data_IF_189466423030
#
_entry.id   IF_189466423030
#
_cell.length_a   1.000
_cell.length_b   1.000
_cell.length_c   1.000
_cell.angle_alpha   90.00
_cell.angle_beta   90.00
_cell.angle_gamma   90.00
#
_symmetry.space_group_name_H-M   'P 1'
#
loop_
_entity.id
_entity.type
_entity.pdbx_description
1 polymer ?
#
# COMPACT_ATOMS: atom_id res chain seq x y z
N UNK A 1 4.81 1.94 18.99
CA UNK A 1 5.37 1.01 17.89
C UNK A 1 3.95 0.90 16.91
N UNK A 2 4.19 1.00 15.22
CA UNK A 2 3.08 0.64 14.31
C UNK A 2 3.23 -0.29 13.85
N UNK A 3 1.83 -0.62 13.35
CA UNK A 3 2.28 -2.04 12.69
C UNK A 3 1.31 -1.77 10.90
N UNK A 4 2.25 -1.09 10.30
CA UNK A 4 2.45 -0.17 8.94
C UNK A 4 2.11 -1.11 7.62
N UNK A 5 0.79 -0.78 7.06
CA UNK A 5 0.81 -1.40 5.51
C UNK A 5 1.75 -0.24 4.25
N UNK A 6 2.72 -0.63 3.85
CA UNK A 6 3.31 0.54 3.09
C UNK A 6 2.31 0.10 1.16
N UNK A 7 1.50 1.03 1.34
CA UNK A 7 0.86 1.04 -0.28
C UNK A 7 1.55 1.66 -1.36
N UNK A 8 1.85 1.23 -2.13
CA UNK A 8 2.66 1.80 -3.47
C UNK A 8 2.74 1.11 -4.51
N UNK A 9 3.22 1.71 -5.70
CA UNK A 9 3.25 0.73 -6.39
C UNK A 9 4.65 -0.31 -6.84
N UNK A 10 4.72 -1.19 -7.82
CA UNK A 10 5.93 -2.47 -8.08
C UNK A 10 7.07 -0.87 -8.64
N UNK A 11 6.64 0.12 -9.50
CA UNK A 11 7.42 0.74 -10.25
C UNK A 11 8.22 2.16 -9.30
N UNK A 12 7.39 1.67 -8.14
CA UNK A 12 8.25 2.90 -7.20
C UNK A 12 9.43 2.46 -6.87
N UNK A 13 10.72 3.46 -7.13
CA UNK A 13 12.15 3.37 -6.90
C UNK A 13 12.23 3.17 -5.26
N UNK A 14 11.30 4.23 -4.69
CA UNK A 14 12.07 4.74 -2.76
C UNK A 14 10.85 3.44 -2.32
N UNK A 15 10.26 2.63 -2.51
CA UNK A 15 9.50 1.65 -2.11
C UNK A 15 10.31 1.33 -0.63
N UNK A 16 11.56 0.18 -1.20
CA UNK A 16 12.24 -0.22 -0.43
C UNK A 16 13.10 0.24 0.33
N UNK A 17 13.40 1.49 0.51
CA UNK A 17 14.44 2.04 0.98
C UNK A 17 13.00 2.65 2.24
N UNK A 18 12.10 2.92 1.78
CA UNK A 18 11.00 3.00 2.81
C UNK A 18 10.36 2.33 3.89
N UNK A 19 10.91 1.40 3.25
CA UNK A 19 10.40 0.03 4.30
C UNK A 19 11.58 -0.23 5.18
N UNK A 20 12.41 -0.04 4.50
CA UNK A 20 13.65 -0.57 5.77
C UNK A 20 13.74 0.48 6.72
N UNK A 21 13.82 1.89 6.19
CA UNK A 21 13.24 3.39 7.18
C UNK A 21 12.77 2.32 8.66
N UNK A 22 11.32 2.84 8.21
CA UNK A 22 10.43 2.49 8.81
C UNK A 22 10.33 1.06 9.96
N UNK A 23 11.04 0.14 9.27
CA UNK A 23 11.68 -0.94 10.15
C UNK A 23 12.93 -0.88 10.98
N UNK A 24 13.66 0.09 10.96
CA UNK A 24 15.11 0.89 11.36
C UNK A 24 14.91 1.63 12.58
N UNK A 25 13.38 1.90 12.16
CA UNK A 25 12.58 3.26 13.24
C UNK A 25 11.64 1.90 14.54
N UNK A 26 11.70 0.93 14.08
CA UNK A 26 11.36 0.05 15.23
C UNK A 26 9.69 -0.11 14.99
N UNK A 27 9.30 -0.03 13.90
CA UNK A 27 8.13 -0.58 13.13
C UNK A 27 7.60 -1.98 12.78
N UNK A 28 6.77 -2.45 12.52
CA UNK A 28 6.65 -3.67 11.90
C UNK A 28 5.83 -3.11 11.03
N UNK A 29 6.35 -3.45 9.54
CA UNK A 29 6.27 -3.32 8.19
C UNK A 29 5.74 -4.22 7.30
N UNK A 30 4.50 -4.80 6.64
CA UNK A 30 4.23 -5.33 5.41
C UNK A 30 4.97 -4.74 4.30
N UNK A 31 5.50 -5.39 3.69
CA UNK A 31 5.76 -5.03 2.36
C UNK A 31 5.33 -6.07 1.13
N UNK A 32 4.52 -5.56 0.32
CA UNK A 32 3.80 -6.04 -0.61
C UNK A 32 4.73 -7.03 -1.54
N UNK A 33 5.62 -6.25 -1.50
CA UNK A 33 6.85 -6.95 -2.83
C UNK A 33 7.32 -8.40 -1.94
N UNK A 34 7.45 -8.17 -1.02
CA UNK A 34 8.52 -9.32 -0.09
C UNK A 34 7.13 -9.68 0.99
N UNK A 35 6.22 -10.53 0.47
CA UNK A 35 5.03 -10.51 1.73
C UNK A 35 5.74 -12.24 2.88
N UNK A 36 5.50 -12.04 3.91
CA UNK A 36 6.11 -13.30 4.76
C UNK A 36 5.59 -14.17 3.93
N UNK A 37 6.41 -15.44 3.99
CA UNK A 37 6.38 -17.03 3.63
C UNK A 37 5.80 -17.06 2.03
N UNK A 38 5.75 -15.85 1.22
CA UNK A 38 4.94 -16.03 -0.01
C UNK A 38 5.91 -14.96 -1.14
N UNK A 39 5.56 -14.92 -2.16
CA UNK A 39 5.76 -13.94 -3.18
C UNK A 39 4.58 -13.16 -3.21
N UNK A 40 4.53 -11.33 -3.75
CA UNK A 40 3.97 -10.25 -4.10
C UNK A 40 3.47 -10.81 -5.34
N UNK A 41 2.00 -10.54 -5.63
CA UNK A 41 1.13 -10.54 -6.59
C UNK A 41 1.48 -9.98 -8.03
N UNK A 42 1.47 -10.46 -9.13
CA UNK A 42 2.03 -9.44 -10.09
C UNK A 42 1.04 -10.53 -11.33
N UNK A 43 0.56 -9.54 -11.88
CA UNK A 43 -0.26 -10.12 -13.36
C UNK A 43 0.11 -10.75 -14.40
N UNK A 44 1.18 -11.02 -14.43
CA UNK A 44 2.11 -12.05 -15.15
C UNK A 44 2.16 -13.29 -14.48
N UNK A 45 1.59 -13.37 -13.68
CA UNK A 45 1.64 -14.96 -13.13
C UNK A 45 -0.07 -15.75 -13.36
N UNK A 46 -0.62 -14.95 -13.94
CA UNK A 46 -2.21 -15.17 -14.14
C UNK A 46 -2.49 -14.95 -15.76
N UNK A 47 -1.56 -14.77 -16.57
CA UNK A 47 -1.53 -14.73 -17.72
C UNK A 47 -2.30 -13.66 -18.56
N UNK A 48 -3.05 -12.88 -17.72
CA UNK A 48 -3.91 -11.48 -18.46
C UNK A 48 -2.86 -11.09 -18.83
N UNK A 49 -3.20 -10.87 -20.58
CA UNK A 49 -2.67 -9.65 -21.63
C UNK A 49 -3.60 -8.65 -21.51
N UNK A 50 -3.33 -7.61 -21.99
CA UNK A 50 -3.66 -6.60 -22.26
C UNK A 50 -3.19 -5.61 -23.28
N UNK A 51 -4.57 -4.96 -24.06
CA UNK A 51 -5.63 -4.63 -23.22
C UNK A 51 -6.57 -6.22 -23.26
N UNK A 52 -7.32 -6.60 -22.35
CA UNK A 52 -8.46 -7.38 -22.08
C UNK A 52 -9.91 -6.93 -22.20
N UNK A 53 -10.86 -7.90 -22.20
CA UNK A 53 -12.05 -8.22 -22.45
C UNK A 53 -12.61 -7.63 -20.98
N UNK A 54 -13.69 -6.53 -20.40
CA UNK A 54 -14.34 -7.10 -19.63
C UNK A 54 -14.63 -8.28 -18.88
N UNK A 55 -15.07 -9.38 -20.18
CA UNK A 55 -14.63 -11.07 -19.14
C UNK A 55 -13.78 -11.46 -19.05
N UNK A 56 -12.55 -11.49 -19.51
CA UNK A 56 -11.33 -11.62 -19.15
C UNK A 56 -10.84 -11.05 -18.08
N UNK A 57 -11.26 -10.00 -17.78
CA UNK A 57 -10.71 -9.10 -16.55
C UNK A 57 -11.85 -9.93 -15.50
N UNK A 58 -13.42 -9.76 -15.33
CA UNK A 58 -13.73 -10.38 -14.53
C UNK A 58 -13.60 -11.70 -14.29
N UNK A 59 -13.13 -12.58 -14.70
CA UNK A 59 -13.03 -14.37 -14.95
C UNK A 59 -11.67 -14.34 -13.99
N UNK A 60 -10.15 -13.12 -14.79
CA UNK A 60 -9.46 -13.14 -13.65
C UNK A 60 -9.48 -13.01 -12.25
N UNK A 61 -9.83 -11.82 -12.15
CA UNK A 61 -10.25 -11.61 -10.60
C UNK A 61 -10.84 -12.67 -9.85
N UNK A 62 -12.25 -13.54 -10.22
CA UNK A 62 -13.33 -14.62 -9.65
C UNK A 62 -12.63 -16.00 -9.83
N UNK A 63 -11.95 -16.20 -10.86
CA UNK A 63 -11.65 -17.52 -10.46
C UNK A 63 -10.10 -18.05 -10.44
N UNK A 64 -9.24 -17.12 -10.73
CA UNK A 64 -7.83 -17.59 -10.75
C UNK A 64 -7.31 -17.30 -9.19
N UNK A 65 -6.77 -18.63 -8.75
CA UNK A 65 -6.26 -19.00 -7.74
C UNK A 65 -5.32 -17.86 -6.99
N UNK A 66 -4.58 -17.57 -8.00
CA UNK A 66 -3.14 -16.81 -7.38
C UNK A 66 -3.98 -15.34 -7.35
N UNK A 67 -4.64 -14.98 -7.90
CA UNK A 67 -5.44 -13.78 -7.78
C UNK A 67 -5.96 -13.71 -6.45
N UNK A 68 -6.83 -14.73 -5.66
CA UNK A 68 -7.24 -14.64 -4.75
C UNK A 68 -6.23 -14.71 -3.67
N UNK A 69 -4.90 -15.33 -4.03
CA UNK A 69 -4.10 -15.92 -2.77
C UNK A 69 -3.67 -14.04 -2.38
N UNK A 70 -3.33 -13.42 -3.91
CA UNK A 70 -2.56 -12.31 -3.75
C UNK A 70 -3.37 -11.19 -3.16
N UNK A 71 -4.77 -11.06 -3.16
CA UNK A 71 -5.60 -9.80 -2.57
C UNK A 71 -6.11 -10.86 -0.69
N UNK A 72 -6.02 -11.95 -0.78
CA UNK A 72 -6.23 -12.01 0.65
C UNK A 72 -4.90 -11.75 1.46
N UNK A 73 -4.01 -11.74 0.80
CA UNK A 73 -2.64 -11.69 1.27
C UNK A 73 -2.46 -9.98 1.89
N UNK A 74 -2.88 -9.14 0.82
CA UNK A 74 -2.83 -7.67 1.34
C UNK A 74 -4.16 -7.55 1.81
N UNK A 75 -5.61 -8.25 1.94
CA UNK A 75 -6.02 -7.74 2.85
C UNK A 75 -5.84 -8.11 3.98
N UNK A 76 -5.59 -9.09 4.51
CA UNK A 76 -5.38 -9.75 5.75
C UNK A 76 -4.09 -8.59 6.21
N UNK A 77 -3.04 -7.99 5.43
CA UNK A 77 -2.63 -7.20 5.59
C UNK A 77 -2.55 -5.65 6.43
N UNK A 78 -3.78 -5.41 5.50
CA UNK A 78 -4.45 -3.86 5.14
C UNK A 78 -5.08 -4.31 7.11
N UNK A 79 -6.48 -5.31 7.00
CA UNK A 79 -6.82 -6.07 8.38
C UNK A 79 -5.92 -5.67 9.21
N UNK A 80 -4.67 -6.14 9.56
CA UNK A 80 -3.55 -5.91 10.73
C UNK A 80 -3.34 -4.92 10.87
N UNK A 81 -2.49 -4.40 10.24
CA UNK A 81 -1.82 -2.80 9.78
C UNK A 81 -2.90 -1.66 10.81
N UNK A 82 -2.71 -1.02 11.98
CA UNK A 82 -3.05 0.29 11.76
C UNK A 82 -3.02 1.16 11.77
N UNK A 83 -2.20 1.35 10.96
CA UNK A 83 -1.48 2.60 9.93
C UNK A 83 -1.71 2.16 8.21
N UNK A 84 -2.52 3.14 7.66
CA UNK A 84 -1.38 2.68 5.89
C UNK A 84 -0.38 3.90 5.96
N UNK A 85 0.51 3.94 5.05
CA UNK A 85 1.41 4.37 4.65
C UNK A 85 1.60 4.61 2.85
N UNK A 86 0.69 5.67 1.73
CA UNK A 86 1.00 5.42 0.67
C UNK A 86 2.29 6.19 0.54
N UNK A 87 2.51 5.57 -0.43
CA UNK A 87 4.01 6.18 -0.85
C UNK A 87 4.56 6.66 -2.40
N UNK A 88 3.82 7.68 -3.18
CA UNK A 88 4.33 8.35 -4.20
C UNK A 88 5.42 7.94 -4.82
N UNK A 89 5.56 7.95 -6.34
CA UNK A 89 4.47 7.68 -7.16
C UNK A 89 3.77 5.97 -6.64
N UNK A 90 2.54 6.22 -6.92
CA UNK A 90 1.80 4.65 -6.91
C UNK A 90 0.73 4.71 -7.68
N UNK A 91 0.06 3.42 -7.66
CA UNK A 91 -1.20 2.88 -8.71
C UNK A 91 -2.60 2.99 -8.42
N UNK A 92 -3.39 2.78 -9.08
CA UNK A 92 -4.70 2.58 -8.94
C UNK A 92 -4.74 1.58 -7.66
N UNK A 93 -4.55 0.61 -7.48
CA UNK A 93 -4.43 -0.10 -6.51
C UNK A 93 -3.87 0.48 -4.72
N UNK A 94 -2.96 1.05 -4.62
CA UNK A 94 -2.97 1.59 -3.91
C UNK A 94 -3.63 2.51 -3.06
N UNK A 95 -4.22 3.61 -3.66
CA UNK A 95 -5.48 4.01 -3.62
C UNK A 95 -6.19 3.63 -2.84
N UNK A 96 -6.86 2.49 -3.85
CA UNK A 96 -8.09 1.84 -3.34
C UNK A 96 -7.78 1.39 -1.97
N UNK A 97 -6.21 0.59 -1.50
CA UNK A 97 -5.78 0.52 -0.18
C UNK A 97 -6.21 1.71 0.55
N UNK A 98 -5.37 2.62 0.26
CA UNK A 98 -5.49 3.89 0.93
C UNK A 98 -7.27 4.64 1.31
N UNK A 99 -8.05 4.31 0.65
CA UNK A 99 -9.27 4.75 0.86
C UNK A 99 -9.72 3.54 1.86
N UNK A 100 -9.66 2.33 1.43
CA UNK A 100 -10.39 1.20 2.11
C UNK A 100 -9.98 1.62 3.79
N UNK A 101 -8.33 1.35 4.33
CA UNK A 101 -7.96 1.92 5.03
C UNK A 101 -8.71 3.01 5.88
N UNK A 102 -8.57 4.07 5.36
CA UNK A 102 -9.02 5.38 5.90
C UNK A 102 -10.62 5.00 6.29
N UNK A 103 -11.45 4.60 5.15
CA UNK A 103 -12.97 4.02 5.38
C UNK A 103 -12.94 3.26 6.73
N UNK A 104 -12.17 2.58 7.16
CA UNK A 104 -12.18 1.10 8.23
C UNK A 104 -11.82 2.11 9.29
N UNK A 105 -11.41 3.55 9.31
CA UNK A 105 -10.83 4.45 10.38
C UNK A 105 -9.67 3.54 10.80
N UNK A 106 -8.93 3.34 9.96
CA UNK A 106 -6.91 3.35 10.29
C UNK A 106 -6.76 4.36 10.14
N UNK A 107 -5.31 5.00 10.98
CA UNK A 107 -4.77 5.86 10.29
C UNK A 107 -3.87 5.85 8.85
N UNK A 108 -4.24 7.26 8.55
CA UNK A 108 -3.83 7.41 7.21
C UNK A 108 -2.48 8.39 6.74
N UNK A 109 -2.04 7.97 6.42
CA UNK A 109 -0.30 8.99 6.01
C UNK A 109 -0.31 8.70 4.07
N UNK A 110 0.07 10.26 3.55
CA UNK A 110 0.90 9.65 2.20
C UNK A 110 1.94 10.69 2.13
N UNK A 111 2.79 9.97 1.71
CA UNK A 111 4.50 10.71 1.60
C UNK A 111 4.29 10.85 -0.24
N UNK A 112 4.45 12.31 -0.21
CA UNK A 112 4.18 12.70 -1.74
C UNK A 112 5.99 13.11 -1.97
N UNK A 113 5.74 13.98 -3.23
CA UNK A 113 6.93 14.04 -4.14
C UNK A 113 6.60 14.85 -4.61
N UNK A 114 8.16 16.21 -5.17
CA UNK A 114 7.85 17.44 -6.17
C UNK A 114 7.64 16.60 -7.88
N UNK A 115 6.43 17.16 -8.51
CA UNK A 115 6.13 16.56 -9.65
C UNK A 115 5.28 15.63 -9.76
N UNK A 116 4.07 14.86 -8.72
CA UNK A 116 3.40 14.75 -8.87
C UNK A 116 1.99 14.74 -9.28
N UNK A 117 1.54 14.41 -9.85
CA UNK A 117 -0.03 14.42 -9.99
C UNK A 117 -0.81 14.68 -8.95
N UNK A 118 -1.15 16.10 -8.48
CA UNK A 118 -2.19 16.00 -7.73
C UNK A 118 -3.56 15.06 -7.60
N UNK A 119 -3.80 14.50 -6.76
CA UNK A 119 -5.03 13.70 -6.56
C UNK A 119 -5.94 14.17 -5.57
N UNK A 120 -7.36 14.63 -5.62
CA UNK A 120 -8.57 15.48 -4.95
C UNK A 120 -8.84 14.56 -3.55
N UNK A 121 -8.38 13.29 -3.68
CA UNK A 121 -9.05 12.05 -3.13
C UNK A 121 -7.49 11.45 -1.64
N UNK A 122 -6.79 12.39 -2.11
CA UNK A 122 -6.01 12.57 -1.24
C UNK A 122 -6.14 12.94 0.21
N UNK A 123 -7.66 13.61 0.29
CA UNK A 123 -8.02 14.40 1.21
C UNK A 123 -8.59 13.13 2.03
N UNK A 124 -9.02 12.47 2.09
CA UNK A 124 -9.26 11.18 2.62
C UNK A 124 -8.29 10.78 3.59
N UNK A 125 -6.93 11.20 3.44
CA UNK A 125 -6.10 10.84 4.44
C UNK A 125 -5.91 11.53 5.68
N UNK A 126 -5.03 11.31 6.66
CA UNK A 126 -5.34 12.16 7.94
C UNK A 126 -3.75 12.93 7.97
N UNK A 127 -3.25 12.73 6.91
CA UNK A 127 -1.75 13.72 6.89
C UNK A 127 -1.15 13.43 5.58
N UNK A 128 -1.03 14.68 4.68
CA UNK A 128 -0.09 14.67 3.47
C UNK A 128 1.31 14.84 4.15
N UNK A 129 2.64 14.13 3.94
CA UNK A 129 3.66 14.17 4.13
C UNK A 129 4.60 15.06 3.11
N UNK A 130 5.46 15.95 3.05
CA UNK A 130 6.18 16.16 1.97
C UNK A 130 7.26 15.53 1.77
N UNK A 131 8.17 15.03 2.85
CA UNK A 131 9.35 14.00 3.24
C UNK A 131 9.01 12.92 4.35
N UNK A 132 10.02 12.27 4.37
CA UNK A 132 9.77 11.11 5.36
C UNK A 132 10.27 11.32 7.02
N UNK A 133 10.98 12.52 7.53
CA UNK A 133 11.65 12.98 8.57
C UNK A 133 9.59 13.25 9.25
N UNK A 134 8.57 14.39 8.28
CA UNK A 134 7.05 14.09 8.59
C UNK A 134 6.45 12.85 8.98
N UNK A 135 6.90 12.07 7.99
CA UNK A 135 6.05 10.86 8.65
C UNK A 135 6.93 10.08 9.32
N UNK A 136 8.20 10.01 10.03
CA UNK A 136 8.45 9.92 11.24
C UNK A 136 7.80 10.69 12.51
N UNK A 137 7.99 11.85 12.25
CA UNK A 137 7.21 12.65 13.12
C UNK A 137 5.72 12.17 13.44
N UNK A 138 5.13 11.80 12.36
CA UNK A 138 3.65 11.72 12.72
C UNK A 138 3.37 10.23 12.87
N UNK A 139 4.36 9.19 13.13
CA UNK A 139 4.06 8.20 13.44
C UNK A 139 4.38 7.57 14.80
N UNK A 140 5.47 8.81 15.48
CA UNK A 140 5.92 8.99 16.79
C UNK A 140 4.58 9.63 17.55
N UNK A 141 3.37 10.40 17.09
CA UNK A 141 2.67 11.01 17.40
C UNK A 141 1.20 10.08 18.34
N UNK A 142 1.21 8.32 17.69
CA UNK A 142 0.32 7.45 18.05
C UNK A 142 0.84 6.80 18.90
N UNK A 143 2.34 6.63 19.24
CA UNK A 143 2.68 5.93 19.85
C UNK A 143 2.86 6.17 21.59
N UNK A 144 2.21 6.83 22.22
CA UNK A 144 1.70 7.39 23.43
C UNK A 144 0.51 7.60 23.85
N UNK A 145 0.10 6.20 23.71
CA UNK A 145 -1.28 5.39 24.82
C UNK A 145 -0.65 4.51 25.40
#
# INVERSE_FOLDING_TARGET
MARIYVASSWRNPHQPMIVALLRDNGHEVYDFRNPPNNTGFGWHQIGLALPCSAEDYRNALLTHPRAAQGFMSDFAAMRWADTCLLVLPCGRSAHLELGWMAGAGKRTLILTQDGEEPELMALLADTICINVEEVLIELRKGGAA
#
